data_IF_873951827128
#
_entry.id   IF_873951827128
#
_cell.length_a   1.000
_cell.length_b   1.000
_cell.length_c   1.000
_cell.angle_alpha   90.00
_cell.angle_beta   90.00
_cell.angle_gamma   90.00
#
_symmetry.space_group_name_H-M   'P 1'
#
loop_
_entity.id
_entity.type
_entity.pdbx_description
1 polymer ?
#
# COMPACT_ATOMS: atom_id res chain seq x y z
N UNK A 1 -15.37 9.00 29.85
CA UNK A 1 -14.76 9.10 30.43
C UNK A 1 -13.51 7.53 30.37
N UNK A 2 -12.33 7.42 30.38
CA UNK A 2 -11.96 5.93 30.36
C UNK A 2 -12.33 5.06 31.92
N UNK A 3 -13.29 4.71 31.53
CA UNK A 3 -13.58 3.63 32.40
C UNK A 3 -12.13 2.68 33.55
N UNK A 4 -11.25 2.91 33.86
CA UNK A 4 -10.56 2.62 34.53
C UNK A 4 -10.72 2.17 36.57
N UNK A 5 -11.39 2.19 36.17
CA UNK A 5 -11.84 2.06 37.60
C UNK A 5 -11.23 1.30 38.75
N UNK A 6 -10.99 0.13 38.04
CA UNK A 6 -10.28 -1.09 38.40
C UNK A 6 -8.81 -1.16 38.82
N UNK A 7 -8.20 -0.46 38.37
CA UNK A 7 -6.69 1.09 38.50
C UNK A 7 -6.95 1.54 40.12
N UNK A 8 -7.94 2.35 39.94
CA UNK A 8 -8.54 3.17 41.02
C UNK A 8 -8.41 2.33 42.70
N UNK A 9 -9.05 1.70 42.27
CA UNK A 9 -8.80 0.54 43.53
C UNK A 9 -7.84 -0.40 44.27
N UNK A 10 -6.94 -0.22 43.40
CA UNK A 10 -5.46 -1.06 43.48
C UNK A 10 -4.48 -0.32 43.81
N UNK A 11 -4.76 1.21 43.83
CA UNK A 11 -3.40 2.52 43.95
C UNK A 11 -4.55 3.24 45.70
N UNK A 12 -5.97 3.19 45.91
CA UNK A 12 -6.29 3.54 46.55
C UNK A 12 -5.40 3.24 48.28
N UNK A 13 -5.40 3.96 48.97
CA UNK A 13 -4.66 4.19 49.96
C UNK A 13 -3.42 3.85 49.83
N UNK A 14 -2.43 3.35 49.06
CA UNK A 14 -1.36 3.66 48.85
C UNK A 14 -0.59 4.97 48.22
N UNK A 15 0.95 4.73 49.19
CA UNK A 15 1.46 6.11 48.27
C UNK A 15 2.65 6.00 47.50
N UNK A 16 2.05 6.25 46.11
CA UNK A 16 2.58 6.06 44.89
C UNK A 16 3.67 7.15 44.82
N UNK A 17 4.34 8.13 45.51
CA UNK A 17 5.21 8.83 45.69
C UNK A 17 6.27 7.95 46.12
N UNK A 18 6.35 7.32 47.69
CA UNK A 18 7.26 6.60 48.29
C UNK A 18 7.29 5.62 47.43
N UNK A 19 6.13 4.94 46.69
CA UNK A 19 6.42 3.43 45.96
C UNK A 19 7.69 3.93 44.33
N UNK A 20 7.42 4.77 44.32
CA UNK A 20 7.95 5.34 42.95
C UNK A 20 8.17 4.42 41.74
N UNK A 21 6.05 4.33 41.96
CA UNK A 21 5.12 3.94 40.97
C UNK A 21 5.41 4.28 39.27
N UNK A 22 6.02 3.45 38.82
CA UNK A 22 6.43 4.19 36.92
C UNK A 22 4.88 3.62 36.44
N UNK A 23 4.47 4.60 35.20
CA UNK A 23 3.80 4.28 33.63
C UNK A 23 4.69 3.09 33.31
N UNK A 24 3.96 2.16 33.03
CA UNK A 24 4.26 1.78 31.11
C UNK A 24 4.15 3.00 30.32
N UNK A 25 5.13 2.53 29.60
CA UNK A 25 5.56 3.46 28.00
C UNK A 25 4.31 3.43 27.63
N UNK A 26 3.67 2.84 27.27
CA UNK A 26 2.57 2.72 26.19
C UNK A 26 1.27 3.32 27.34
N UNK A 27 0.97 2.89 28.04
CA UNK A 27 -0.23 3.49 29.13
C UNK A 27 -0.02 4.90 29.17
N UNK A 28 1.31 5.25 29.48
CA UNK A 28 1.39 6.64 29.57
C UNK A 28 1.19 7.59 28.17
N UNK A 29 1.55 7.53 27.16
CA UNK A 29 1.43 7.35 25.90
C UNK A 29 -0.17 7.43 25.36
N UNK A 30 -0.39 6.36 25.51
CA UNK A 30 -2.15 6.29 25.44
C UNK A 30 -3.14 7.31 26.38
N UNK A 31 -2.54 7.50 27.47
CA UNK A 31 -3.68 8.00 28.82
C UNK A 31 -2.77 9.89 27.82
N UNK A 32 -1.55 9.97 27.95
CA UNK A 32 -1.41 11.55 27.55
C UNK A 32 -1.32 11.73 25.84
N UNK A 33 -2.05 10.79 25.28
CA UNK A 33 -2.37 11.23 23.79
C UNK A 33 -2.83 12.58 23.46
N UNK A 34 -3.76 12.72 24.74
CA UNK A 34 -4.52 14.10 24.24
C UNK A 34 -3.52 15.54 24.24
N UNK A 35 -2.33 15.11 25.38
CA UNK A 35 -1.63 16.14 25.65
C UNK A 35 -0.51 16.46 24.20
N UNK A 36 -0.33 15.22 23.61
CA UNK A 36 0.97 15.47 21.99
C UNK A 36 -0.47 15.82 20.98
N UNK A 37 -1.76 16.10 21.36
CA UNK A 37 -2.88 16.50 20.42
C UNK A 37 -2.78 18.61 20.21
N UNK A 38 -1.47 18.88 20.45
CA UNK A 38 -1.58 20.36 19.80
C UNK A 38 -1.66 20.61 18.22
N UNK A 39 -2.57 20.30 17.37
CA UNK A 39 -3.09 20.82 16.65
C UNK A 39 -4.19 19.59 15.96
N UNK A 40 -5.41 20.43 15.75
CA UNK A 40 -6.10 19.02 14.80
C UNK A 40 -5.67 18.97 14.08
N UNK A 41 -5.53 17.62 13.83
CA UNK A 41 -4.96 17.26 11.75
C UNK A 41 -6.15 17.98 11.13
N UNK A 42 -5.73 18.57 10.38
CA UNK A 42 -6.17 19.04 9.05
C UNK A 42 -4.60 18.43 8.88
N UNK A 43 -5.41 17.33 7.88
CA UNK A 43 -4.42 16.84 6.79
C UNK A 43 -3.50 17.84 6.11
N UNK A 44 -2.11 18.24 6.15
CA UNK A 44 -1.51 18.86 5.44
C UNK A 44 -0.32 19.55 6.51
N UNK A 45 0.78 18.89 6.89
CA UNK A 45 1.80 19.71 7.74
C UNK A 45 2.16 21.06 6.24
N UNK A 46 2.34 22.12 7.09
CA UNK A 46 2.54 23.44 6.45
C UNK A 46 3.65 23.18 5.61
N UNK A 47 4.49 22.42 5.58
CA UNK A 47 5.43 21.62 4.23
C UNK A 47 4.56 20.66 3.27
N UNK A 48 3.47 20.35 3.13
CA UNK A 48 2.84 19.87 2.16
C UNK A 48 2.36 20.54 0.71
N UNK A 49 2.10 21.71 1.72
CA UNK A 49 1.68 23.08 0.38
C UNK A 49 2.99 23.46 -0.21
N UNK A 50 3.61 23.40 -0.55
CA UNK A 50 4.83 24.24 -1.00
C UNK A 50 5.75 23.04 -1.39
N UNK A 51 5.08 21.58 -1.45
CA UNK A 51 5.78 20.35 -1.97
C UNK A 51 5.99 20.61 -3.66
N UNK A 52 6.96 21.01 -4.16
CA UNK A 52 6.97 20.49 -5.70
C UNK A 52 6.25 19.38 -6.62
N UNK A 53 5.35 19.50 -7.22
CA UNK A 53 4.84 18.50 -7.83
C UNK A 53 5.20 17.70 -8.14
N UNK A 54 6.35 18.43 -9.50
CA UNK A 54 7.03 17.56 -10.22
C UNK A 54 6.24 16.77 -11.17
N UNK A 55 5.21 17.50 -11.36
CA UNK A 55 3.85 16.90 -12.41
C UNK A 55 4.00 16.67 -14.16
N UNK A 56 5.36 17.60 -14.70
CA UNK A 56 5.55 17.41 -15.40
C UNK A 56 6.85 16.41 -15.86
N UNK A 57 7.54 16.35 -15.10
CA UNK A 57 8.56 15.24 -14.76
C UNK A 57 7.73 13.40 -14.11
N UNK A 58 6.66 13.17 -13.84
CA UNK A 58 5.69 12.62 -13.45
C UNK A 58 5.41 11.63 -14.70
N UNK A 59 4.67 12.62 -15.57
CA UNK A 59 3.77 12.17 -16.34
C UNK A 59 4.99 11.58 -17.74
N UNK A 60 6.27 12.42 -17.23
CA UNK A 60 7.66 11.92 -18.68
C UNK A 60 7.75 10.09 -18.08
N UNK A 61 7.70 10.35 -17.07
CA UNK A 61 7.87 9.07 -16.12
C UNK A 61 7.04 8.10 -16.27
N UNK A 62 5.65 8.27 -16.29
CA UNK A 62 4.60 7.34 -16.50
C UNK A 62 5.28 7.22 -18.06
N UNK A 63 4.98 7.70 -18.87
CA UNK A 63 5.08 7.30 -20.17
C UNK A 63 6.29 6.30 -20.51
N UNK A 64 7.72 6.85 -20.18
CA UNK A 64 8.81 6.08 -20.55
C UNK A 64 9.03 4.89 -19.50
N UNK A 65 8.56 4.82 -18.08
CA UNK A 65 9.25 3.90 -17.16
C UNK A 65 7.73 2.84 -17.31
N UNK A 66 6.52 3.00 -16.68
CA UNK A 66 5.12 2.38 -16.52
C UNK A 66 4.58 1.59 -17.30
N UNK A 67 4.71 2.91 -18.52
CA UNK A 67 3.67 2.17 -19.41
C UNK A 67 5.15 1.63 -20.39
N UNK A 68 5.93 1.44 -20.97
CA UNK A 68 6.61 1.22 -21.65
C UNK A 68 7.15 -0.50 -20.62
N UNK A 69 7.59 -0.14 -19.57
CA UNK A 69 8.86 -1.14 -19.34
C UNK A 69 8.01 -1.99 -18.27
N UNK A 70 6.80 -1.36 -17.96
CA UNK A 70 6.48 -2.27 -16.59
C UNK A 70 4.97 -2.93 -17.25
N UNK A 71 4.15 -2.36 -18.54
CA UNK A 71 3.30 -2.93 -18.70
C UNK A 71 3.30 -3.42 -20.22
N UNK A 72 4.27 -2.97 -21.16
CA UNK A 72 4.66 -3.54 -22.56
C UNK A 72 5.51 -4.31 -21.94
N UNK A 73 6.40 -4.48 -21.47
CA UNK A 73 7.90 -5.04 -21.44
C UNK A 73 7.47 -6.46 -20.01
N UNK A 74 6.40 -6.04 -19.64
CA UNK A 74 6.12 -6.51 -18.28
C UNK A 74 6.82 -7.10 -17.51
N UNK A 75 8.47 -6.09 -17.23
CA UNK A 75 9.30 -5.86 -16.13
C UNK A 75 8.71 -5.86 -14.67
N UNK A 76 9.28 -6.79 -14.12
CA UNK A 76 9.54 -6.12 -12.37
C UNK A 76 10.71 -5.11 -11.84
N UNK A 77 9.77 -4.33 -10.86
CA UNK A 77 10.72 -3.31 -10.64
C UNK A 77 10.45 -3.03 -9.69
N UNK A 78 11.45 -2.80 -8.39
CA UNK A 78 11.43 -2.54 -6.85
C UNK A 78 10.69 -1.18 -6.92
N UNK A 79 10.14 -0.78 -5.61
CA UNK A 79 9.71 0.68 -5.45
C UNK A 79 10.96 1.54 -5.13
N UNK A 80 12.04 1.14 -4.56
CA UNK A 80 12.95 1.86 -4.96
C UNK A 80 14.02 2.22 -5.77
N UNK A 81 13.68 1.73 -6.74
CA UNK A 81 14.41 1.39 -8.25
C UNK A 81 13.68 2.89 -8.62
N UNK A 82 11.86 2.43 -8.91
CA UNK A 82 11.27 3.51 -9.28
C UNK A 82 11.84 5.05 -9.24
N UNK A 83 11.96 4.63 -7.59
CA UNK A 83 12.20 6.24 -7.12
C UNK A 83 13.18 6.81 -7.54
N UNK A 84 14.65 6.01 -7.82
CA UNK A 84 15.44 6.63 -8.12
C UNK A 84 15.23 6.92 -9.58
N UNK A 85 14.78 6.35 -10.64
CA UNK A 85 14.56 6.51 -12.05
C UNK A 85 14.32 8.06 -11.77
N UNK A 86 12.69 8.20 -11.03
CA UNK A 86 11.89 9.39 -11.03
C UNK A 86 13.04 10.38 -10.53
N UNK A 87 13.61 10.23 -9.06
CA UNK A 87 14.35 11.50 -8.90
C UNK A 87 15.40 11.98 -10.14
N UNK A 88 15.81 10.95 -10.95
CA UNK A 88 17.15 11.30 -12.17
C UNK A 88 16.65 12.00 -13.22
N UNK A 89 15.25 11.30 -12.96
CA UNK A 89 14.48 12.01 -13.82
C UNK A 89 14.26 13.99 -13.94
N UNK A 90 13.52 14.16 -12.83
CA UNK A 90 13.47 15.84 -12.46
C UNK A 90 14.95 16.08 -12.18
N UNK A 91 15.88 15.35 -11.73
CA UNK A 91 17.21 16.36 -12.14
C UNK A 91 17.47 16.36 -13.66
N UNK A 92 17.70 15.26 -14.34
CA UNK A 92 18.02 15.47 -15.55
C UNK A 92 17.10 16.76 -16.86
N UNK A 93 15.50 16.93 -16.37
CA UNK A 93 14.47 17.87 -16.99
C UNK A 93 14.29 19.25 -15.68
N UNK A 94 14.07 19.19 -15.03
CA UNK A 94 13.94 20.46 -14.05
C UNK A 94 15.51 21.26 -14.01
N UNK A 95 16.16 20.22 -13.57
CA UNK A 95 17.91 20.43 -12.50
C UNK A 95 17.13 20.88 -11.32
N UNK A 96 16.18 20.22 -10.75
CA UNK A 96 15.70 20.36 -9.31
C UNK A 96 16.37 19.04 -8.75
N UNK A 97 16.58 19.26 -7.09
CA UNK A 97 16.88 18.36 -6.65
C UNK A 97 15.57 17.69 -5.78
N UNK A 98 15.26 16.38 -6.43
CA UNK A 98 13.87 15.68 -5.56
C UNK A 98 14.42 14.43 -4.47
N UNK A 99 16.02 14.67 -4.44
CA UNK A 99 16.00 13.52 -3.06
C UNK A 99 14.96 13.62 -2.42
N UNK A 100 14.25 14.38 -1.48
CA UNK A 100 13.87 14.33 -0.56
C UNK A 100 12.58 13.44 -0.89
N UNK A 101 11.72 13.07 -1.96
CA UNK A 101 10.71 12.93 -2.63
C UNK A 101 10.19 11.94 -1.68
N UNK A 102 9.68 11.75 -1.26
CA UNK A 102 8.87 10.32 -0.79
C UNK A 102 8.17 9.19 -1.15
N UNK A 103 9.08 7.66 -0.89
CA UNK A 103 8.52 7.17 -1.78
C UNK A 103 6.94 6.52 -2.15
N UNK A 104 6.34 6.95 -0.90
CA UNK A 104 4.46 6.47 -0.39
C UNK A 104 3.63 7.75 -1.19
N UNK A 105 4.39 8.77 -2.28
CA UNK A 105 3.62 9.91 -2.69
C UNK A 105 3.77 8.77 -3.95
N UNK A 106 5.60 8.91 -4.47
CA UNK A 106 5.17 8.24 -5.64
C UNK A 106 4.33 6.94 -6.28
N UNK A 107 4.40 6.01 -4.90
CA UNK A 107 3.21 5.25 -4.88
C UNK A 107 1.90 4.97 -4.91
N UNK A 108 1.42 6.11 -4.45
CA UNK A 108 -0.07 6.53 -3.83
C UNK A 108 -0.86 7.19 -5.13
N UNK A 109 0.64 8.04 -6.15
CA UNK A 109 0.20 8.54 -7.54
C UNK A 109 -0.36 7.34 -8.26
N UNK A 110 0.95 6.59 -8.37
CA UNK A 110 0.56 5.27 -9.30
C UNK A 110 -0.31 4.44 -9.07
N UNK A 111 -0.66 3.94 -7.92
CA UNK A 111 -1.63 3.34 -7.70
C UNK A 111 -2.91 3.92 -8.20
N UNK A 112 -3.15 5.44 -8.05
CA UNK A 112 -3.99 5.83 -8.38
C UNK A 112 -4.38 6.12 -9.88
N UNK A 113 -3.13 6.18 -10.91
CA UNK A 113 -3.57 6.44 -12.25
C UNK A 113 -2.77 5.14 -13.02
N UNK A 114 -2.66 4.10 -12.27
CA UNK A 114 -2.35 2.79 -12.75
C UNK A 114 -3.23 1.44 -11.71
N UNK A 115 -4.40 1.52 -11.75
CA UNK A 115 -4.80 0.21 -11.01
C UNK A 115 -4.40 -1.20 -11.49
N UNK A 116 -4.08 -1.36 -12.22
CA UNK A 116 -3.82 -2.77 -12.67
C UNK A 116 -2.14 -3.10 -12.54
N UNK A 117 -1.55 -2.16 -11.46
CA UNK A 117 0.03 -2.38 -11.12
C UNK A 117 0.04 -2.77 -9.32
N UNK A 118 0.74 -3.75 -9.63
CA UNK A 118 0.10 -4.39 -8.00
C UNK A 118 1.33 -4.65 -7.17
N UNK A 119 1.64 -3.99 -6.03
CA UNK A 119 2.51 -3.40 -5.31
C UNK A 119 2.75 -4.44 -4.00
N UNK A 120 3.78 -5.87 -4.45
CA UNK A 120 4.17 -6.78 -3.44
C UNK A 120 5.15 -6.58 -2.51
N UNK A 121 4.51 -6.41 -0.94
CA UNK A 121 5.62 -6.55 0.21
C UNK A 121 6.08 -7.96 0.34
N UNK A 122 7.24 -8.39 -0.03
CA UNK A 122 7.65 -10.04 0.11
C UNK A 122 7.74 -10.12 1.95
N UNK A 123 7.79 -11.22 2.43
CA UNK A 123 7.63 -11.59 3.77
C UNK A 123 8.95 -11.52 4.20
N UNK A 124 10.76 -11.92 2.93
CA UNK A 124 11.44 -11.46 3.56
C UNK A 124 12.25 -10.37 3.76
N UNK A 125 12.94 -10.72 5.26
CA UNK A 125 13.26 -9.36 5.74
C UNK A 125 14.09 -8.67 4.99
N UNK A 126 14.72 -8.61 3.79
CA UNK A 126 15.69 -7.64 2.97
C UNK A 126 15.23 -7.46 1.64
N UNK A 127 14.05 -7.69 1.29
CA UNK A 127 13.66 -7.37 0.08
C UNK A 127 12.47 -6.03 -0.40
N UNK A 128 13.16 -5.03 -1.14
CA UNK A 128 11.87 -3.75 -1.77
C UNK A 128 10.92 -4.03 -1.98
N UNK A 129 9.66 -3.66 -1.85
CA UNK A 129 8.54 -4.13 -2.27
C UNK A 129 8.84 -3.63 -3.99
N UNK A 130 8.26 -4.73 -4.54
CA UNK A 130 7.85 -5.36 -6.03
C UNK A 130 6.84 -4.38 -6.88
N UNK A 131 7.10 -3.93 -8.05
CA UNK A 131 5.80 -3.24 -8.79
C UNK A 131 5.83 -4.51 -10.49
N UNK A 132 4.63 -4.96 -10.69
CA UNK A 132 4.74 -5.53 -11.84
C UNK A 132 2.88 -5.26 -12.32
N UNK A 133 3.00 -5.70 -13.42
CA UNK A 133 1.63 -5.33 -13.82
C UNK A 133 0.89 -7.13 -13.43
N UNK A 134 -0.27 -7.34 -12.83
CA UNK A 134 -1.18 -8.41 -13.07
C UNK A 134 -2.20 -8.47 -14.10
N UNK A 135 -1.06 -9.55 -14.89
CA UNK A 135 -1.42 -10.05 -16.19
C UNK A 135 -2.15 -11.10 -16.37
N UNK A 136 -3.67 -11.09 -16.16
CA UNK A 136 -4.34 -12.43 -16.48
C UNK A 136 -4.39 -12.53 -17.90
N UNK A 137 -3.62 -13.37 -18.11
CA UNK A 137 -3.81 -13.66 -19.60
C UNK A 137 -4.82 -14.58 -19.76
N UNK A 138 -5.27 -14.77 -21.33
CA UNK A 138 -6.63 -14.98 -21.21
C UNK A 138 -6.28 -16.69 -21.79
N UNK A 139 -5.12 -16.93 -21.81
CA UNK A 139 -4.94 -18.51 -21.52
C UNK A 139 -5.35 -19.58 -19.81
N UNK A 140 -4.73 -18.41 -19.21
CA UNK A 140 -5.07 -18.48 -17.89
C UNK A 140 -6.07 -18.47 -17.59
N UNK A 141 -7.01 -17.88 -17.81
CA UNK A 141 -9.02 -17.68 -18.04
C UNK A 141 -9.46 -18.84 -18.31
N UNK A 142 -8.67 -19.29 -19.51
CA UNK A 142 -9.47 -20.65 -20.28
C UNK A 142 -9.48 -21.95 -19.36
N UNK A 143 -7.73 -22.06 -18.08
CA UNK A 143 -8.11 -22.96 -17.60
C UNK A 143 -8.66 -22.87 -16.35
N UNK A 144 -9.18 -21.65 -16.03
CA UNK A 144 -10.03 -21.18 -15.02
C UNK A 144 -11.74 -21.57 -15.40
N UNK A 145 -11.81 -21.37 -16.32
CA UNK A 145 -13.58 -21.89 -16.66
C UNK A 145 -14.23 -22.92 -16.05
N UNK A 146 -14.59 -23.17 -15.83
CA UNK A 146 -15.16 -24.40 -15.29
C UNK A 146 -16.04 -24.83 -16.89
N UNK A 147 -15.40 -26.58 -17.22
CA UNK A 147 -15.42 -27.10 -17.80
C UNK A 147 -16.94 -27.05 -17.74
N UNK A 148 -17.47 -27.29 -18.85
CA UNK A 148 -19.49 -27.32 -19.31
C UNK A 148 -19.29 -29.07 -18.89
N UNK A 149 -19.84 -29.55 -17.68
CA UNK A 149 -19.68 -31.11 -17.69
C UNK A 149 -20.47 -31.62 -18.53
N UNK A 150 -19.82 -32.21 -19.28
CA UNK A 150 -20.50 -33.14 -20.04
C UNK A 150 -21.56 -33.87 -19.49
N UNK A 151 -23.16 -33.42 -19.53
CA UNK A 151 -24.22 -34.38 -19.08
C UNK A 151 -24.95 -35.35 -20.32
N UNK A 152 -24.10 -36.11 -20.74
CA UNK A 152 -23.98 -37.72 -21.20
C UNK A 152 -25.36 -38.09 -20.93
N UNK A 153 -26.42 -38.11 -21.24
CA UNK A 153 -27.35 -39.03 -20.60
C UNK A 153 -27.88 -39.99 -22.21
N UNK A 154 -27.19 -40.30 -22.55
CA UNK A 154 -27.22 -41.38 -23.91
C UNK A 154 -28.14 -42.92 -23.20
N UNK A 155 -29.45 -42.96 -23.26
CA UNK A 155 -30.45 -44.16 -22.94
C UNK A 155 -31.07 -44.20 -24.36
N UNK A 156 -30.26 -45.19 -25.22
CA UNK A 156 -30.64 -46.46 -25.57
C UNK A 156 -32.58 -46.54 -25.91
N UNK A 157 -32.57 -46.57 -27.44
CA UNK A 157 -33.86 -47.29 -28.44
C UNK A 157 -34.70 -47.82 -27.67
N UNK A 158 -35.82 -48.14 -27.66
CA UNK A 158 -36.52 -49.21 -28.14
C UNK A 158 -37.75 -49.06 -29.02
N UNK A 159 -37.84 -49.40 -30.11
CA UNK A 159 -39.26 -49.36 -30.92
C UNK A 159 -39.84 -50.03 -30.36
N UNK A 160 -41.31 -50.05 -30.12
CA UNK A 160 -42.09 -51.13 -30.87
C UNK A 160 -43.54 -50.28 -31.34
N UNK A 161 -43.43 -50.82 -32.86
CA UNK A 161 -44.74 -50.93 -33.58
C UNK A 161 -45.76 -52.28 -33.01
N UNK A 162 -46.76 -51.87 -32.76
CA UNK A 162 -47.89 -52.32 -33.35
C UNK A 162 -49.19 -52.17 -32.73
#
# INVERSE_FOLDING_TARGET
MKEDTSILVHIQDKDCVSLEVRYHKSCYRQYTRFLSKTTPTITGTPEEQNEPTYDACYNIFCEKVIRQRIIVNQEILTMTHLRRIFINLVKDHEKLDASNYRQDKLKRRLARDFPQLVFYSPSKRNMCQMVFVETLSADTLIDRLPHPLATGTTTESTEVSQ
#
